data_IF_226782114217
#
_entry.id   IF_226782114217
#
_cell.length_a   1.000
_cell.length_b   1.000
_cell.length_c   1.000
_cell.angle_alpha   90.00
_cell.angle_beta   90.00
_cell.angle_gamma   90.00
#
_symmetry.space_group_name_H-M   'P 1'
#
loop_
_entity.id
_entity.type
_entity.pdbx_description
1 polymer ?
#
# COMPACT_ATOMS: atom_id res chain seq x y z
N UNK A 1 -69.25 -36.01 71.20
CA UNK A 1 -67.95 -36.87 70.92
C UNK A 1 -68.10 -36.96 69.54
N UNK A 2 -67.13 -36.58 68.89
CA UNK A 2 -66.04 -35.55 68.77
C UNK A 2 -66.07 -35.74 67.05
N UNK A 3 -65.71 -34.00 66.39
CA UNK A 3 -66.05 -33.55 64.89
C UNK A 3 -64.86 -33.99 64.77
N UNK A 4 -64.58 -35.01 63.13
CA UNK A 4 -63.72 -34.95 61.74
C UNK A 4 -64.24 -34.13 61.80
N UNK A 5 -62.83 -33.41 60.95
CA UNK A 5 -62.37 -32.40 59.68
C UNK A 5 -61.07 -31.76 60.06
N UNK A 6 -60.11 -32.11 59.58
CA UNK A 6 -59.99 -32.39 57.77
C UNK A 6 -58.90 -31.26 57.41
N UNK A 7 -57.56 -32.20 57.90
CA UNK A 7 -56.33 -31.12 57.70
C UNK A 7 -56.38 -31.49 56.62
N UNK A 8 -56.34 -30.53 55.62
CA UNK A 8 -55.99 -30.23 54.10
C UNK A 8 -55.43 -29.41 53.63
N UNK A 9 -54.42 -28.56 54.11
CA UNK A 9 -53.69 -27.69 53.65
C UNK A 9 -53.00 -28.14 52.50
N UNK A 10 -53.28 -28.53 51.29
CA UNK A 10 -53.13 -28.31 50.14
C UNK A 10 -51.87 -27.44 50.07
N UNK A 11 -50.60 -27.30 49.63
CA UNK A 11 -48.92 -26.91 49.99
C UNK A 11 -49.49 -25.57 48.49
N UNK A 12 -50.23 -25.00 48.57
CA UNK A 12 -50.55 -23.26 48.34
C UNK A 12 -49.79 -22.32 48.97
N UNK A 13 -48.59 -21.74 48.45
CA UNK A 13 -47.71 -21.32 48.63
C UNK A 13 -48.36 -19.84 48.67
N UNK A 14 -48.95 -18.85 49.77
CA UNK A 14 -49.92 -17.86 49.45
C UNK A 14 -48.61 -16.40 49.19
N UNK A 15 -48.60 -15.42 48.50
CA UNK A 15 -47.97 -14.46 48.99
C UNK A 15 -48.75 -12.96 49.34
N UNK A 16 -47.89 -11.84 48.88
CA UNK A 16 -48.76 -10.73 49.79
C UNK A 16 -49.78 -10.90 48.35
N UNK A 17 -51.12 -10.36 48.79
CA UNK A 17 -52.52 -9.85 47.80
C UNK A 17 -51.45 -8.89 46.40
N UNK A 18 -50.95 -8.02 46.88
CA UNK A 18 -50.65 -7.22 45.64
C UNK A 18 -49.83 -7.78 44.71
N UNK A 19 -48.99 -8.76 45.37
CA UNK A 19 -47.89 -9.63 44.67
C UNK A 19 -48.62 -10.36 43.13
N UNK A 20 -49.99 -11.30 43.82
CA UNK A 20 -50.60 -12.41 43.15
C UNK A 20 -51.41 -11.51 42.44
N UNK A 21 -52.00 -10.13 42.56
CA UNK A 21 -52.83 -9.49 41.88
C UNK A 21 -51.77 -8.93 40.00
N UNK A 22 -50.94 -8.75 40.43
CA UNK A 22 -50.06 -8.30 39.30
C UNK A 22 -49.40 -9.02 38.63
N UNK A 23 -49.48 -10.58 39.29
CA UNK A 23 -49.15 -11.95 38.24
C UNK A 23 -49.88 -12.43 37.33
N UNK A 24 -51.24 -12.62 38.48
CA UNK A 24 -52.47 -12.63 37.95
C UNK A 24 -52.86 -11.94 36.48
N UNK A 25 -52.66 -10.70 36.67
CA UNK A 25 -52.84 -9.62 35.61
C UNK A 25 -51.44 -9.46 34.60
N UNK A 26 -50.36 -10.02 34.80
CA UNK A 26 -49.57 -10.65 33.44
C UNK A 26 -50.27 -12.08 32.90
N UNK A 27 -50.36 -12.79 33.36
CA UNK A 27 -51.23 -14.20 33.14
C UNK A 27 -52.59 -13.86 32.32
N UNK A 28 -53.64 -12.62 32.64
CA UNK A 28 -55.04 -12.80 32.23
C UNK A 28 -54.66 -12.18 30.69
N UNK A 29 -55.33 -13.38 29.41
CA UNK A 29 -55.29 -13.13 27.88
C UNK A 29 -56.78 -12.52 27.36
N UNK A 30 -57.99 -12.30 28.54
CA UNK A 30 -58.87 -12.37 28.45
C UNK A 30 -60.27 -10.92 28.64
N UNK A 31 -59.33 -9.66 28.64
CA UNK A 31 -59.93 -8.72 28.43
C UNK A 31 -60.10 -7.30 28.88
N UNK A 32 -59.64 -7.65 30.83
CA UNK A 32 -59.31 -6.26 31.43
C UNK A 32 -58.14 -6.53 32.52
N UNK A 33 -56.87 -6.25 31.82
CA UNK A 33 -55.73 -6.08 32.33
C UNK A 33 -55.70 -4.22 33.00
N UNK A 34 -55.20 -3.93 34.08
CA UNK A 34 -54.91 -3.47 34.77
C UNK A 34 -53.26 -2.48 33.58
N UNK A 35 -52.50 -3.40 33.00
CA UNK A 35 -51.18 -3.27 32.88
C UNK A 35 -51.61 -3.36 31.00
N UNK A 36 -51.29 -2.16 30.19
CA UNK A 36 -51.58 -1.95 29.03
C UNK A 36 -51.39 -3.32 27.41
N UNK A 37 -50.15 -4.64 28.31
CA UNK A 37 -50.24 -5.77 27.07
C UNK A 37 -49.59 -6.62 28.58
N UNK A 38 -50.62 -7.92 28.50
CA UNK A 38 -50.12 -8.87 28.53
C UNK A 38 -49.03 -9.47 28.67
N UNK A 39 -48.36 -10.50 29.51
CA UNK A 39 -47.18 -11.32 29.11
C UNK A 39 -47.10 -12.45 27.92
N UNK A 40 -48.82 -13.49 27.85
CA UNK A 40 -48.69 -13.77 26.74
C UNK A 40 -49.05 -13.10 25.41
N UNK A 41 -49.58 -12.16 25.50
CA UNK A 41 -49.76 -11.42 23.86
C UNK A 41 -48.70 -10.75 23.77
N UNK A 42 -47.58 -10.33 24.56
CA UNK A 42 -46.12 -9.93 24.34
C UNK A 42 -45.57 -11.13 23.90
N UNK A 43 -45.85 -12.40 24.22
CA UNK A 43 -45.22 -13.96 23.65
C UNK A 43 -45.20 -14.05 22.48
N UNK A 44 -46.60 -14.19 22.03
CA UNK A 44 -47.40 -14.86 21.44
C UNK A 44 -46.95 -13.52 20.23
N UNK A 45 -46.98 -12.71 20.21
CA UNK A 45 -46.40 -11.62 19.31
C UNK A 45 -45.25 -11.88 18.75
N UNK A 46 -44.16 -11.99 19.56
CA UNK A 46 -42.90 -11.91 19.55
C UNK A 46 -42.09 -13.77 19.00
N UNK A 47 -42.77 -14.58 19.36
CA UNK A 47 -42.83 -16.30 18.68
C UNK A 47 -43.30 -16.28 17.24
N UNK A 48 -41.80 -16.75 16.64
CA UNK A 48 -41.52 -16.99 15.15
C UNK A 48 -41.54 -15.37 14.44
N UNK A 49 -41.25 -14.09 15.29
CA UNK A 49 -40.95 -12.75 14.36
C UNK A 49 -39.46 -12.44 15.05
N UNK A 50 -38.52 -13.39 15.04
CA UNK A 50 -37.10 -13.10 15.54
C UNK A 50 -36.34 -12.05 14.24
N UNK A 51 -36.02 -10.81 15.06
CA UNK A 51 -35.28 -9.59 14.99
C UNK A 51 -33.97 -10.02 13.46
N UNK A 52 -33.42 -11.33 13.94
CA UNK A 52 -32.30 -11.41 12.75
C UNK A 52 -33.06 -12.16 11.14
N UNK A 53 -34.44 -12.14 11.30
CA UNK A 53 -34.82 -12.64 10.11
C UNK A 53 -34.21 -11.82 8.74
N UNK A 54 -34.28 -12.63 8.00
CA UNK A 54 -33.40 -11.52 6.97
C UNK A 54 -31.95 -10.49 7.03
N UNK A 55 -31.45 -10.65 8.13
CA UNK A 55 -30.14 -9.73 8.44
C UNK A 55 -29.26 -10.82 7.97
N UNK A 56 -27.96 -10.55 7.31
CA UNK A 56 -27.18 -10.93 6.74
C UNK A 56 -25.95 -10.15 7.14
N UNK A 57 -24.47 -10.74 7.64
CA UNK A 57 -23.59 -10.26 7.77
C UNK A 57 -22.93 -9.27 6.59
N UNK A 58 -21.84 -8.56 6.71
CA UNK A 58 -21.32 -7.40 5.34
C UNK A 58 -20.75 -8.21 4.58
N UNK A 59 -20.49 -8.10 2.84
CA UNK A 59 -19.89 -8.93 2.06
C UNK A 59 -18.74 -8.12 1.49
N UNK A 60 -17.71 -8.67 1.90
CA UNK A 60 -16.17 -7.93 1.73
C UNK A 60 -16.16 -7.99 0.30
N UNK A 61 -17.00 -8.82 -0.40
CA UNK A 61 -16.55 -9.52 -1.80
C UNK A 61 -16.39 -8.35 -2.69
N UNK A 62 -16.33 -7.14 -2.83
CA UNK A 62 -17.13 -5.94 -4.00
C UNK A 62 -15.24 -4.99 -3.42
N UNK A 63 -14.97 -4.71 -2.24
CA UNK A 63 -13.55 -4.22 -1.89
C UNK A 63 -12.39 -5.12 -2.21
N UNK A 64 -12.85 -6.56 -1.93
CA UNK A 64 -11.57 -7.54 -1.69
C UNK A 64 -11.49 -7.67 -3.23
N UNK A 65 -12.23 -7.44 -4.63
CA UNK A 65 -12.18 -7.09 -6.03
C UNK A 65 -11.28 -6.16 -6.49
N UNK A 66 -11.54 -5.10 -5.77
CA UNK A 66 -10.92 -3.76 -5.71
C UNK A 66 -8.85 -3.98 -5.69
N UNK A 67 -9.45 -4.37 -4.62
CA UNK A 67 -7.85 -4.57 -3.94
C UNK A 67 -7.11 -5.91 -4.58
N UNK A 68 -8.26 -6.88 -5.20
CA UNK A 68 -6.67 -7.25 -5.92
C UNK A 68 -6.95 -6.79 -7.61
N UNK A 69 -7.79 -5.99 -7.93
CA UNK A 69 -7.53 -5.41 -9.43
C UNK A 69 -6.30 -4.51 -9.48
N UNK A 70 -6.47 -3.80 -8.36
CA UNK A 70 -4.89 -3.06 -7.99
C UNK A 70 -3.61 -3.65 -7.93
N UNK A 71 -3.11 -4.73 -7.35
CA UNK A 71 -2.15 -5.43 -7.06
C UNK A 71 -2.14 -6.19 -8.35
N UNK A 72 -3.02 -6.76 -9.67
CA UNK A 72 -2.78 -7.00 -10.98
C UNK A 72 -2.63 -5.94 -11.45
N UNK A 73 -3.14 -4.84 -11.43
CA UNK A 73 -2.71 -3.58 -12.60
C UNK A 73 -0.95 -3.13 -11.90
N UNK A 74 -0.56 -3.21 -11.16
CA UNK A 74 0.91 -2.94 -10.57
C UNK A 74 2.22 -4.62 -11.01
N UNK A 75 1.53 -5.34 -11.40
CA UNK A 75 2.10 -6.62 -12.08
C UNK A 75 2.34 -6.41 -13.40
N UNK A 76 1.23 -6.05 -13.93
CA UNK A 76 1.19 -5.66 -15.68
C UNK A 76 1.78 -4.26 -15.88
N UNK A 77 1.84 -3.86 -14.95
CA UNK A 77 3.37 -2.50 -14.99
C UNK A 77 4.77 -3.41 -14.74
N UNK A 78 5.00 -4.05 -13.88
CA UNK A 78 5.67 -4.77 -13.75
C UNK A 78 6.67 -5.71 -14.51
N UNK A 79 5.45 -6.47 -15.35
CA UNK A 79 5.92 -7.61 -16.34
C UNK A 79 6.26 -6.52 -17.78
N UNK A 80 5.69 -5.64 -17.98
CA UNK A 80 5.85 -4.44 -18.79
C UNK A 80 7.60 -4.20 -19.17
N UNK A 81 8.08 -4.13 -17.55
CA UNK A 81 9.27 -3.64 -17.71
C UNK A 81 10.66 -4.87 -17.77
N UNK A 82 10.82 -5.33 -19.17
CA UNK A 82 11.54 -6.40 -19.34
C UNK A 82 13.06 -6.36 -18.46
N UNK A 83 13.45 -6.59 -17.97
CA UNK A 83 14.76 -6.63 -17.03
C UNK A 83 15.78 -6.81 -18.07
N UNK A 84 16.33 -7.95 -18.81
CA UNK A 84 17.49 -8.19 -19.80
C UNK A 84 17.12 -7.42 -21.35
N UNK A 85 16.35 -7.18 -21.78
CA UNK A 85 15.91 -6.29 -22.64
C UNK A 85 16.16 -4.95 -22.92
N UNK A 86 15.57 -4.44 -21.63
CA UNK A 86 15.26 -2.89 -21.54
C UNK A 86 17.02 -2.84 -20.25
N UNK A 87 17.84 -3.44 -19.72
CA UNK A 87 18.95 -3.05 -19.44
C UNK A 87 19.90 -3.01 -20.46
N UNK A 88 20.20 -4.25 -21.65
CA UNK A 88 20.87 -4.00 -22.63
C UNK A 88 20.64 -2.64 -23.87
N UNK A 89 19.50 -2.24 -23.77
CA UNK A 89 18.75 -1.17 -24.59
C UNK A 89 19.27 0.11 -23.57
N UNK A 90 19.46 0.07 -22.48
CA UNK A 90 19.26 1.24 -21.65
C UNK A 90 20.95 1.79 -21.38
N UNK A 91 21.55 0.43 -21.29
CA UNK A 91 23.17 0.60 -21.58
C UNK A 91 23.53 0.84 -22.91
N UNK A 92 23.05 0.05 -23.53
CA UNK A 92 23.67 1.03 -24.93
C UNK A 92 23.10 2.13 -25.50
N UNK A 93 22.09 3.02 -24.88
CA UNK A 93 21.41 3.95 -24.94
C UNK A 93 22.49 5.11 -24.41
N UNK A 94 22.62 4.82 -22.49
CA UNK A 94 23.60 5.52 -22.10
C UNK A 94 25.25 5.56 -22.57
N UNK A 95 25.69 4.40 -23.26
CA UNK A 95 26.43 4.25 -23.65
C UNK A 95 26.40 5.14 -25.26
N UNK A 96 25.42 5.54 -25.84
CA UNK A 96 25.09 5.90 -27.30
C UNK A 96 25.32 7.54 -27.24
N UNK A 97 24.93 8.02 -25.98
CA UNK A 97 24.44 9.47 -25.42
C UNK A 97 25.73 10.25 -24.84
N UNK A 98 26.46 9.19 -23.98
CA UNK A 98 27.55 9.90 -22.96
C UNK A 98 28.59 9.42 -24.21
N UNK A 99 28.59 8.55 -25.00
CA UNK A 99 30.04 8.40 -25.87
C UNK A 99 29.64 9.13 -27.22
N UNK A 100 28.39 10.20 -27.21
CA UNK A 100 28.30 11.33 -28.05
C UNK A 100 30.05 12.24 -28.32
N UNK A 101 30.79 11.95 -26.74
CA UNK A 101 32.46 12.36 -26.83
C UNK A 101 32.65 11.04 -27.96
N UNK A 102 32.35 10.27 -29.06
CA UNK A 102 33.43 9.51 -29.67
C UNK A 102 35.27 9.61 -29.60
N UNK A 103 35.74 8.37 -29.72
CA UNK A 103 37.44 8.71 -30.43
C UNK A 103 37.46 10.44 -31.49
N UNK A 104 36.16 10.41 -31.93
CA UNK A 104 36.44 11.17 -33.21
C UNK A 104 35.94 13.08 -32.81
N UNK A 105 35.40 12.69 -31.22
CA UNK A 105 35.53 14.57 -30.39
C UNK A 105 36.69 14.32 -29.99
N UNK A 106 37.21 13.37 -29.25
CA UNK A 106 38.29 13.44 -28.36
C UNK A 106 39.60 14.33 -29.33
N UNK A 107 39.57 13.76 -31.15
CA UNK A 107 40.60 13.78 -31.53
C UNK A 107 40.60 15.53 -32.57
N UNK A 108 39.25 15.52 -32.14
CA UNK A 108 39.07 17.25 -33.27
C UNK A 108 39.49 17.91 -31.36
N UNK A 109 38.78 18.05 -30.52
CA UNK A 109 39.42 18.39 -29.34
C UNK A 109 41.31 18.75 -29.10
N UNK A 110 41.34 17.44 -29.23
CA UNK A 110 42.86 17.51 -28.98
C UNK A 110 43.63 18.09 -30.21
N UNK A 111 43.49 18.06 -31.58
CA UNK A 111 43.71 18.59 -32.64
C UNK A 111 43.44 20.18 -32.49
N UNK A 112 42.15 20.99 -31.83
CA UNK A 112 41.90 22.36 -32.13
C UNK A 112 43.01 22.29 -30.90
N UNK A 113 43.13 21.91 -29.61
CA UNK A 113 44.32 22.04 -28.93
C UNK A 113 45.59 22.38 -29.23
N UNK A 114 45.94 21.33 -30.14
CA UNK A 114 47.61 21.25 -30.76
C UNK A 114 47.50 22.56 -31.79
N UNK A 115 46.61 22.66 -32.23
CA UNK A 115 46.31 24.10 -33.40
C UNK A 115 46.86 25.09 -32.78
N UNK A 116 46.35 25.56 -31.72
CA UNK A 116 46.28 26.70 -30.71
C UNK A 116 47.42 26.68 -29.92
N UNK A 117 48.41 25.77 -29.52
CA UNK A 117 49.91 25.72 -29.10
C UNK A 117 50.58 26.19 -30.43
N UNK A 118 50.39 25.46 -31.69
CA UNK A 118 51.00 25.62 -32.78
C UNK A 118 50.92 27.02 -32.96
N UNK A 119 49.79 27.57 -32.84
CA UNK A 119 49.72 28.93 -33.27
C UNK A 119 50.34 30.21 -32.33
N UNK A 120 50.43 29.63 -31.45
CA UNK A 120 51.33 30.22 -29.72
C UNK A 120 52.50 30.42 -30.49
N UNK A 121 53.01 28.95 -30.12
CA UNK A 121 54.76 28.65 -30.82
C UNK A 121 55.18 29.36 -31.93
N UNK A 122 54.62 29.14 -32.98
CA UNK A 122 54.79 30.13 -34.40
C UNK A 122 54.69 31.50 -34.25
N UNK A 123 53.67 32.10 -33.36
CA UNK A 123 53.71 33.57 -33.76
C UNK A 123 54.38 34.29 -32.12
N UNK A 124 54.48 33.46 -31.53
CA UNK A 124 55.22 34.34 -30.44
C UNK A 124 56.20 33.72 -29.72
N UNK A 125 56.60 32.44 -29.09
CA UNK A 125 57.89 31.87 -28.69
C UNK A 125 58.76 31.65 -29.63
N UNK A 126 58.38 31.41 -30.55
CA UNK A 126 59.62 31.32 -31.37
C UNK A 126 60.43 32.41 -32.04
N UNK A 127 59.75 33.53 -32.40
CA UNK A 127 59.95 34.75 -32.65
C UNK A 127 60.70 35.08 -31.60
N UNK A 128 60.54 35.58 -30.26
CA UNK A 128 61.17 35.68 -29.46
C UNK A 128 62.70 35.03 -28.98
N UNK A 129 62.38 33.35 -29.08
CA UNK A 129 63.48 32.83 -28.41
C UNK A 129 64.56 33.00 -29.36
N UNK A 130 63.98 33.17 -31.27
CA UNK A 130 65.15 33.84 -32.30
C UNK A 130 65.75 35.48 -32.21
N UNK A 131 64.97 35.87 -31.87
CA UNK A 131 65.30 37.20 -31.06
C UNK A 131 66.28 37.51 -30.67
N UNK A 132 66.03 37.02 -29.48
CA UNK A 132 67.04 36.59 -28.24
C UNK A 132 68.58 35.92 -28.55
N UNK A 133 68.08 35.19 -29.47
CA UNK A 133 69.25 34.17 -29.77
C UNK A 133 70.36 35.30 -30.86
N UNK A 134 69.64 35.41 -31.97
CA UNK A 134 70.04 36.77 -32.17
C UNK A 134 71.02 38.25 -31.76
N UNK A 135 70.54 38.53 -30.82
CA UNK A 135 70.63 39.50 -29.99
C UNK A 135 72.47 38.75 -29.55
N UNK A 136 72.37 37.71 -28.98
CA UNK A 136 73.67 37.06 -28.36
C UNK A 136 74.45 36.37 -29.13
N UNK A 137 74.05 36.78 -30.82
CA UNK A 137 74.63 36.11 -31.84
C UNK A 137 75.22 34.35 -31.85
N UNK A 138 74.29 33.74 -30.82
CA UNK A 138 74.08 32.26 -30.44
C UNK A 138 73.52 31.20 -31.51
N UNK A 139 72.93 32.04 -33.07
CA UNK A 139 72.42 31.61 -33.68
C UNK A 139 72.98 29.82 -34.68
N UNK A 140 73.94 30.26 -34.93
CA UNK A 140 74.87 29.45 -35.04
C UNK A 140 75.57 28.24 -34.28
N UNK A 141 74.77 28.25 -32.99
CA UNK A 141 75.46 26.87 -32.34
C UNK A 141 74.72 26.21 -31.94
N UNK A 142 75.20 25.21 -31.78
CA UNK A 142 74.08 23.83 -31.21
C UNK A 142 72.74 24.41 -30.05
N UNK A 143 73.31 25.30 -29.55
CA UNK A 143 72.19 25.80 -28.73
C UNK A 143 71.31 26.34 -28.96
N UNK A 144 71.18 26.97 -30.05
CA UNK A 144 69.72 27.50 -30.94
C UNK A 144 69.25 26.19 -31.23
N UNK A 145 69.50 24.82 -32.14
CA UNK A 145 68.66 24.05 -32.65
C UNK A 145 68.06 22.67 -31.02
N UNK A 146 68.81 23.04 -30.09
CA UNK A 146 68.15 22.80 -29.12
C UNK A 146 67.48 22.87 -28.27
N UNK A 147 67.74 24.18 -27.86
CA UNK A 147 66.38 25.46 -27.80
C UNK A 147 64.78 25.36 -28.43
N UNK A 148 65.00 25.04 -30.03
CA UNK A 148 63.83 25.13 -30.45
C UNK A 148 63.51 23.67 -30.55
N UNK A 149 64.43 22.62 -30.17
CA UNK A 149 63.93 21.29 -30.02
C UNK A 149 63.24 20.99 -28.50
N UNK A 150 63.57 21.96 -27.13
CA UNK A 150 63.21 21.76 -26.45
C UNK A 150 61.73 22.48 -25.96
N UNK A 151 61.51 23.33 -26.97
CA UNK A 151 59.93 23.97 -27.20
C UNK A 151 59.25 23.27 -27.48
N UNK A 152 59.39 22.23 -28.94
CA UNK A 152 58.52 21.53 -29.62
C UNK A 152 58.12 20.64 -28.84
N UNK A 153 59.32 19.77 -27.44
CA UNK A 153 59.33 18.87 -27.10
C UNK A 153 58.44 19.40 -25.63
N UNK A 154 58.43 20.26 -25.22
CA UNK A 154 56.95 20.91 -24.25
C UNK A 154 55.86 20.59 -24.69
N UNK A 155 55.27 21.23 -25.93
CA UNK A 155 54.10 21.55 -27.01
C UNK A 155 53.44 19.39 -27.10
N UNK A 156 54.33 18.96 -27.19
CA UNK A 156 53.96 17.43 -27.44
C UNK A 156 53.63 16.87 -25.87
N UNK A 157 53.94 17.34 -25.01
CA UNK A 157 54.29 17.10 -23.89
C UNK A 157 52.64 17.40 -23.17
N UNK A 158 52.67 18.73 -23.19
CA UNK A 158 51.23 19.48 -22.62
C UNK A 158 49.95 18.75 -23.85
N UNK A 159 50.19 18.69 -25.18
CA UNK A 159 49.24 17.97 -26.25
C UNK A 159 49.06 16.32 -25.46
N UNK A 160 49.49 15.59 -25.00
CA UNK A 160 49.62 14.11 -24.09
C UNK A 160 48.86 14.23 -22.98
N UNK A 161 49.43 15.31 -22.16
CA UNK A 161 48.93 15.89 -20.89
C UNK A 161 47.51 15.99 -21.30
N UNK A 162 46.85 16.72 -21.51
CA UNK A 162 45.65 17.33 -22.47
C UNK A 162 44.79 15.92 -22.79
N UNK A 163 45.49 15.07 -23.90
CA UNK A 163 44.51 14.20 -23.70
C UNK A 163 44.56 12.60 -23.29
N UNK A 164 45.38 12.74 -21.88
CA UNK A 164 45.16 11.37 -20.93
C UNK A 164 43.96 12.40 -20.64
N UNK A 165 44.24 13.67 -19.75
CA UNK A 165 43.37 14.05 -18.90
C UNK A 165 41.31 14.18 -19.10
N UNK A 166 41.36 14.38 -20.74
CA UNK A 166 39.93 14.62 -21.53
C UNK A 166 39.88 13.01 -21.10
N UNK A 167 40.49 11.65 -21.48
CA UNK A 167 39.89 10.37 -21.61
C UNK A 167 39.68 9.77 -20.07
N UNK A 168 40.58 10.42 -19.26
CA UNK A 168 40.24 10.56 -17.65
C UNK A 168 38.65 10.67 -17.28
N UNK A 169 38.15 11.98 -17.70
CA UNK A 169 37.37 13.07 -17.39
C UNK A 169 35.30 11.97 -18.09
N UNK A 170 36.44 11.23 -18.99
CA UNK A 170 35.25 10.69 -20.18
C UNK A 170 35.08 9.53 -19.34
N UNK A 171 36.06 9.04 -19.21
CA UNK A 171 35.94 7.60 -18.01
C UNK A 171 35.20 7.56 -16.76
N UNK A 172 35.32 8.73 -16.00
CA UNK A 172 34.68 9.22 -14.80
C UNK A 172 33.08 9.59 -15.17
N UNK A 173 32.53 10.01 -16.39
CA UNK A 173 31.26 10.32 -16.67
C UNK A 173 30.92 8.62 -16.81
N UNK A 174 30.96 7.42 -17.55
CA UNK A 174 30.59 6.27 -17.55
C UNK A 174 30.68 5.27 -16.70
N UNK A 175 31.60 6.08 -15.51
CA UNK A 175 31.50 5.49 -14.13
C UNK A 175 29.95 6.06 -13.37
N UNK A 176 30.13 7.22 -13.74
CA UNK A 176 29.01 8.13 -12.91
C UNK A 176 27.31 7.55 -13.50
N UNK A 177 27.19 7.18 -15.10
CA UNK A 177 26.41 6.66 -15.47
C UNK A 177 25.74 5.45 -15.27
N UNK A 178 26.93 4.60 -15.10
CA UNK A 178 26.78 3.00 -14.25
C UNK A 178 26.51 3.29 -12.87
N UNK A 179 26.93 3.72 -12.23
CA UNK A 179 26.34 3.95 -10.57
C UNK A 179 24.75 4.63 -11.25
N UNK A 180 24.19 5.17 -11.64
CA UNK A 180 22.50 5.60 -11.92
C UNK A 180 21.69 4.63 -12.16
N UNK A 181 22.27 4.24 -12.97
CA UNK A 181 21.94 2.31 -14.11
C UNK A 181 21.45 1.21 -12.83
N UNK A 182 22.90 1.34 -11.50
CA UNK A 182 22.52 0.44 -10.40
C UNK A 182 21.45 0.98 -9.38
N UNK A 183 21.69 2.57 -9.47
CA UNK A 183 20.49 2.90 -8.46
C UNK A 183 19.03 3.06 -9.03
N UNK A 184 18.74 2.72 -10.39
CA UNK A 184 17.30 2.66 -11.05
C UNK A 184 17.40 1.15 -10.70
N UNK A 185 17.92 0.21 -11.39
CA UNK A 185 17.86 -1.27 -10.46
C UNK A 185 17.74 -1.23 -9.10
N UNK A 186 18.29 -0.82 -8.41
CA UNK A 186 17.72 -1.16 -6.97
C UNK A 186 16.59 -0.31 -6.70
N UNK A 187 16.20 0.66 -7.36
CA UNK A 187 14.85 1.33 -7.21
C UNK A 187 13.70 -0.04 -7.83
N UNK A 188 13.88 -0.34 -8.55
CA UNK A 188 13.21 -1.47 -9.26
C UNK A 188 13.09 -2.75 -8.24
N UNK A 189 13.93 -3.45 -8.16
CA UNK A 189 14.37 -4.55 -6.68
C UNK A 189 13.20 -3.98 -5.44
N UNK A 190 13.04 -2.86 -5.09
CA UNK A 190 12.38 -2.30 -3.49
C UNK A 190 10.86 -2.01 -4.34
N UNK A 191 10.54 -1.87 -5.59
CA UNK A 191 9.79 -1.56 -5.86
C UNK A 191 8.86 -3.32 -6.05
N UNK A 192 9.90 -4.45 -6.48
CA UNK A 192 9.14 -5.79 -6.70
C UNK A 192 9.32 -6.03 -5.34
N UNK A 193 9.83 -5.83 -4.59
CA UNK A 193 9.73 -6.06 -3.22
C UNK A 193 8.05 -6.25 -2.25
N UNK A 194 8.12 -4.13 -2.54
CA UNK A 194 6.83 -3.52 -1.96
C UNK A 194 5.67 -4.09 -2.67
N UNK A 195 5.64 -5.03 -4.05
CA UNK A 195 4.54 -5.46 -4.74
C UNK A 195 4.42 -6.77 -4.40
N UNK A 196 5.76 -7.45 -3.56
CA UNK A 196 5.39 -9.05 -3.14
C UNK A 196 4.57 -8.60 -1.43
N UNK A 197 4.82 -7.46 -0.46
CA UNK A 197 4.57 -7.46 0.89
C UNK A 197 2.95 -6.96 0.50
N UNK A 198 2.49 -5.95 -0.76
CA UNK A 198 0.83 -5.40 -0.91
C UNK A 198 0.42 -6.90 -0.88
N UNK A 199 0.88 -7.73 -2.12
CA UNK A 199 0.27 -8.74 -2.19
C UNK A 199 -0.04 -10.03 -1.37
N UNK A 200 0.96 -9.92 -0.42
CA UNK A 200 0.93 -11.00 0.88
C UNK A 200 -0.36 -10.18 1.94
N UNK A 201 -0.31 -8.83 1.98
CA UNK A 201 -1.49 -8.21 2.86
C UNK A 201 -2.87 -8.28 2.62
N UNK A 202 -2.62 -8.25 0.57
CA UNK A 202 -4.83 -8.29 0.19
C UNK A 202 -4.79 -10.05 0.51
N UNK A 203 -4.12 -10.97 0.50
CA UNK A 203 -4.31 -12.25 0.45
C UNK A 203 -4.88 -12.53 2.27
N UNK A 204 -3.85 -11.97 2.66
CA UNK A 204 -4.63 -11.53 4.37
C UNK A 204 -5.31 -10.58 4.65
N UNK A 205 -5.98 -9.76 4.43
CA UNK A 205 -6.80 -9.31 4.33
C UNK A 205 -8.27 -9.95 3.52
N UNK A 206 -8.38 -10.16 2.78
CA UNK A 206 -9.22 -11.16 2.17
C UNK A 206 -9.42 -12.24 2.91
N UNK A 207 -8.24 -13.17 3.58
CA UNK A 207 -8.54 -14.24 4.61
C UNK A 207 -9.55 -13.82 5.74
N UNK A 208 -9.32 -12.93 6.57
CA UNK A 208 -9.68 -12.48 7.55
C UNK A 208 -11.16 -11.91 7.49
N UNK A 209 -11.36 -10.58 6.14
CA UNK A 209 -12.80 -10.11 5.95
C UNK A 209 -13.75 -11.53 5.38
N UNK A 210 -13.11 -12.52 4.93
CA UNK A 210 -14.37 -13.34 4.46
C UNK A 210 -14.54 -14.82 5.85
N UNK A 211 -13.66 -14.34 6.54
CA UNK A 211 -13.82 -15.55 8.80
C UNK A 211 -14.84 -14.22 8.84
N UNK A 212 -14.68 -12.71 9.32
CA UNK A 212 -15.40 -12.32 9.61
C UNK A 212 -16.86 -12.62 9.24
N UNK A 213 -17.08 -12.39 7.64
CA UNK A 213 -18.44 -12.18 7.79
C UNK A 213 -18.79 -14.04 7.65
N UNK A 214 -18.28 -14.96 7.53
CA UNK A 214 -18.49 -16.45 8.09
C UNK A 214 -19.17 -16.03 9.57
N UNK A 215 -18.04 -15.92 10.64
CA UNK A 215 -18.31 -15.65 11.70
C UNK A 215 -19.55 -14.84 11.95
N UNK A 216 -20.03 -13.86 11.29
CA UNK A 216 -20.96 -13.09 11.50
C UNK A 216 -22.91 -13.77 11.55
N UNK A 217 -22.71 -14.14 10.29
CA UNK A 217 -23.64 -14.80 9.51
C UNK A 217 -23.51 -16.52 10.58
N UNK A 218 -22.73 -16.87 11.20
CA UNK A 218 -22.72 -18.07 12.10
C UNK A 218 -23.76 -17.44 13.28
N UNK A 219 -23.22 -16.26 13.77
CA UNK A 219 -23.94 -15.78 15.05
C UNK A 219 -25.48 -15.21 14.76
N UNK A 220 -25.49 -14.45 13.82
CA UNK A 220 -27.00 -14.51 13.67
C UNK A 220 -27.78 -15.84 12.97
N UNK A 221 -27.24 -16.89 12.20
CA UNK A 221 -28.03 -17.85 12.53
C UNK A 221 -28.35 -18.38 13.75
N UNK A 222 -27.47 -18.76 14.41
CA UNK A 222 -27.59 -19.12 16.22
C UNK A 222 -28.51 -18.11 16.69
N UNK A 223 -28.57 -16.94 16.97
CA UNK A 223 -29.51 -15.99 17.37
C UNK A 223 -30.73 -16.10 17.20
N UNK A 224 -30.94 -16.61 15.49
CA UNK A 224 -32.45 -16.38 15.19
C UNK A 224 -32.69 -17.97 16.04
N UNK A 225 -32.10 -18.64 15.65
CA UNK A 225 -32.23 -20.42 16.20
C UNK A 225 -32.89 -19.96 17.38
N UNK A 226 -32.37 -19.35 17.90
CA UNK A 226 -32.47 -19.50 19.60
C UNK A 226 -33.18 -18.49 20.09
N UNK A 227 -33.90 -17.49 19.46
CA UNK A 227 -34.87 -16.40 19.66
C UNK A 227 -35.73 -16.91 20.59
N UNK A 228 -36.85 -17.71 19.72
CA UNK A 228 -38.20 -18.49 20.74
C UNK A 228 -37.61 -19.15 21.90
N UNK A 229 -36.85 -19.62 21.72
CA UNK A 229 -36.42 -19.99 23.52
C UNK A 229 -36.02 -18.88 24.54
N UNK A 230 -34.90 -17.83 23.98
CA UNK A 230 -35.20 -17.06 24.91
C UNK A 230 -36.38 -16.03 24.99
N UNK A 231 -37.76 -16.00 24.13
CA UNK A 231 -38.69 -15.31 24.37
C UNK A 231 -39.65 -16.19 25.56
N UNK A 232 -39.21 -17.81 25.46
CA UNK A 232 -39.55 -18.21 26.41
C UNK A 232 -38.68 -18.17 28.14
N UNK A 233 -37.86 -18.34 27.97
CA UNK A 233 -36.47 -18.11 29.04
C UNK A 233 -37.30 -16.52 29.65
N UNK A 234 -37.28 -15.64 28.81
CA UNK A 234 -37.56 -13.93 29.30
C UNK A 234 -39.27 -14.71 30.24
N UNK A 235 -40.41 -15.20 29.43
CA UNK A 235 -41.66 -15.92 30.21
C UNK A 235 -41.83 -16.12 31.04
N UNK A 236 -40.87 -17.09 30.92
CA UNK A 236 -40.07 -18.28 32.89
C UNK A 236 -39.88 -17.38 33.91
N UNK A 237 -38.89 -16.33 33.25
CA UNK A 237 -38.04 -15.51 34.14
C UNK A 237 -39.20 -14.48 35.06
N UNK A 238 -39.95 -14.36 34.06
CA UNK A 238 -41.25 -13.27 34.97
C UNK A 238 -42.10 -14.44 35.44
N UNK A 239 -42.54 -15.50 35.29
CA UNK A 239 -42.95 -16.85 35.79
C UNK A 239 -42.55 -16.85 37.95
N UNK A 240 -41.23 -17.37 37.73
CA UNK A 240 -40.49 -17.46 38.43
C UNK A 240 -40.71 -15.88 39.78
N UNK A 241 -40.96 -14.80 39.33
CA UNK A 241 -40.12 -13.23 39.53
C UNK A 241 -41.16 -13.72 41.14
N UNK A 242 -42.27 -14.65 40.91
CA UNK A 242 -43.00 -14.47 42.62
C UNK A 242 -41.96 -15.60 43.55
N UNK A 243 -41.48 -16.61 43.09
CA UNK A 243 -40.80 -17.26 43.60
C UNK A 243 -39.10 -16.93 44.10
N UNK A 244 -38.32 -16.14 43.02
CA UNK A 244 -37.47 -15.92 43.14
C UNK A 244 -36.57 -16.21 42.58
N UNK A 245 -37.00 -17.58 41.28
CA UNK A 245 -36.29 -18.05 40.83
C UNK A 245 -35.48 -18.01 39.46
N UNK A 246 -35.22 -16.91 39.33
CA UNK A 246 -35.04 -16.09 38.35
C UNK A 246 -33.66 -16.62 37.64
N UNK A 247 -33.37 -16.83 36.30
CA UNK A 247 -32.44 -17.24 35.61
C UNK A 247 -32.08 -16.02 34.72
N UNK A 248 -30.29 -15.88 34.45
CA UNK A 248 -30.44 -15.07 33.92
C UNK A 248 -30.50 -15.26 32.08
N UNK A 249 -31.40 -14.50 31.34
CA UNK A 249 -31.03 -14.90 30.25
C UNK A 249 -29.69 -14.97 29.37
N UNK A 250 -29.33 -15.79 28.62
CA UNK A 250 -28.29 -15.62 27.82
C UNK A 250 -27.92 -14.70 27.25
N UNK A 251 -27.37 -13.10 27.67
CA UNK A 251 -26.98 -11.68 27.41
C UNK A 251 -26.57 -12.07 25.83
N UNK A 252 -27.47 -11.90 24.93
CA UNK A 252 -26.91 -11.88 23.40
C UNK A 252 -25.15 -10.97 23.85
N UNK A 253 -23.90 -12.11 23.25
CA UNK A 253 -22.85 -11.83 22.80
C UNK A 253 -22.72 -10.45 22.03
N UNK A 254 -22.43 -9.02 22.71
CA UNK A 254 -22.19 -8.19 22.12
C UNK A 254 -21.17 -8.49 20.91
N UNK A 255 -22.54 -7.94 19.83
CA UNK A 255 -21.76 -8.45 18.51
C UNK A 255 -20.32 -7.63 18.49
N UNK A 256 -19.32 -8.25 17.73
CA UNK A 256 -18.36 -7.63 17.92
C UNK A 256 -18.30 -6.71 15.96
N UNK A 257 -19.24 -6.04 16.26
CA UNK A 257 -19.58 -5.18 14.74
C UNK A 257 -18.64 -3.82 15.18
N UNK A 258 -17.47 -3.41 15.66
CA UNK A 258 -16.20 -3.03 15.99
C UNK A 258 -15.32 -3.17 14.71
N UNK A 259 -15.89 -2.98 13.34
CA UNK A 259 -14.98 -3.46 11.92
C UNK A 259 -13.93 -2.18 12.51
N UNK A 260 -12.89 -3.69 12.16
CA UNK A 260 -11.38 -2.69 12.53
C UNK A 260 -11.10 -2.44 11.36
N UNK A 261 -11.61 -2.67 9.86
CA UNK A 261 -11.47 -2.29 8.80
C UNK A 261 -12.44 -1.07 8.70
N UNK A 262 -12.20 -0.49 9.06
CA UNK A 262 -13.80 1.13 8.99
C UNK A 262 -12.43 2.59 8.88
N UNK A 263 -11.06 2.32 9.41
CA UNK A 263 -10.37 3.54 9.87
C UNK A 263 -8.65 3.50 9.59
N UNK A 264 -8.39 2.26 8.57
CA UNK A 264 -7.21 2.01 8.02
C UNK A 264 -6.47 2.54 6.88
N UNK A 265 -7.48 1.88 5.83
CA UNK A 265 -7.21 2.02 4.42
C UNK A 265 -8.00 3.19 3.59
N UNK A 266 -8.00 4.63 3.97
CA UNK A 266 -8.10 5.72 3.50
C UNK A 266 -7.02 5.42 1.76
N UNK A 267 -7.24 5.12 1.05
CA UNK A 267 -6.87 4.52 -0.16
C UNK A 267 -6.39 5.99 -1.10
N UNK A 268 -6.20 7.27 -0.67
CA UNK A 268 -5.74 8.62 -0.83
C UNK A 268 -4.06 8.54 -1.54
N UNK A 269 -3.44 8.18 -0.97
CA UNK A 269 -2.12 8.40 -1.16
C UNK A 269 -1.23 7.36 -2.68
N UNK A 270 -1.78 6.38 -3.13
CA UNK A 270 -1.20 5.86 -4.07
C UNK A 270 -1.29 6.02 -5.93
N UNK A 271 -2.39 6.56 -5.73
CA UNK A 271 -3.27 7.01 -6.91
C UNK A 271 -2.55 8.22 -7.91
N UNK A 272 -2.09 9.55 -6.38
CA UNK A 272 -1.28 10.47 -7.08
C UNK A 272 -0.24 10.74 -7.73
N UNK A 273 0.95 9.72 -7.12
CA UNK A 273 2.66 9.65 -7.25
C UNK A 273 3.06 8.89 -8.48
N UNK A 274 1.67 8.52 -9.62
CA UNK A 274 2.26 7.87 -10.31
C UNK A 274 1.54 8.90 -11.99
N UNK A 275 0.83 9.62 -11.53
CA UNK A 275 0.13 10.51 -12.87
C UNK A 275 1.33 11.35 -13.58
N UNK A 276 2.56 11.21 -13.18
CA UNK A 276 3.77 11.99 -13.79
C UNK A 276 3.55 11.99 -15.50
N UNK A 277 2.35 11.76 -16.41
CA UNK A 277 2.70 12.25 -17.50
C UNK A 277 3.13 11.43 -18.81
N UNK A 278 2.78 9.85 -18.28
CA UNK A 278 3.43 8.89 -19.08
C UNK A 278 2.10 8.16 -20.04
N UNK A 279 2.35 7.83 -21.34
CA UNK A 279 0.76 7.76 -21.46
C UNK A 279 0.76 6.30 -21.27
N UNK A 280 1.45 5.36 -20.99
CA UNK A 280 0.74 3.72 -20.52
C UNK A 280 0.59 4.15 -18.91
N UNK A 281 0.26 5.07 -18.19
CA UNK A 281 -0.26 5.31 -16.90
C UNK A 281 -1.78 5.85 -17.21
N UNK A 282 -2.10 6.22 -18.87
CA UNK A 282 -3.73 6.55 -19.12
C UNK A 282 -4.26 5.25 -18.85
N UNK A 283 -3.85 4.26 -19.46
CA UNK A 283 -4.70 2.93 -19.25
C UNK A 283 -4.44 2.56 -18.24
N UNK A 284 -3.72 2.57 -17.19
CA UNK A 284 -3.91 2.48 -15.79
C UNK A 284 -4.90 3.44 -14.93
N UNK A 285 -4.99 4.69 -15.35
CA UNK A 285 -5.71 5.69 -14.53
C UNK A 285 -7.45 5.55 -15.03
N UNK A 286 -7.45 5.16 -16.59
CA UNK A 286 -8.86 4.86 -16.81
C UNK A 286 -9.57 3.50 -16.39
N UNK A 287 -8.76 2.28 -15.58
CA UNK A 287 -9.00 1.33 -15.14
C UNK A 287 -9.23 1.24 -13.62
N UNK A 288 -8.44 2.14 -13.25
CA UNK A 288 -8.83 3.05 -11.59
C UNK A 288 -10.11 3.87 -11.65
N UNK A 289 -10.12 4.88 -12.52
CA UNK A 289 -11.16 5.54 -12.90
C UNK A 289 -12.51 4.81 -12.88
N UNK A 290 -12.73 4.05 -13.80
CA UNK A 290 -14.05 2.96 -13.95
C UNK A 290 -14.26 2.80 -12.81
N UNK A 291 -13.13 2.21 -11.76
CA UNK A 291 -13.16 1.27 -10.49
C UNK A 291 -13.99 2.13 -9.44
N UNK A 292 -13.39 3.46 -9.19
CA UNK A 292 -13.64 4.40 -8.51
C UNK A 292 -15.13 5.12 -8.45
N UNK A 293 -15.43 5.24 -9.79
CA UNK A 293 -16.91 5.86 -10.40
C UNK A 293 -17.60 5.29 -10.41
N UNK A 294 -17.99 4.03 -10.10
CA UNK A 294 -18.96 3.16 -9.38
C UNK A 294 -19.36 3.40 -7.71
N UNK A 295 -18.56 3.63 -7.06
CA UNK A 295 -18.70 4.33 -5.59
C UNK A 295 -19.77 5.51 -5.31
#
# INVERSE_FOLDING_TARGET
MGSSGGGGSSGAVSHSAYLETIHKDWLNATGVDTIEKSMTEVMDSALGSSPWIGLSAYNPAVPIAANAAVVAAFAVILAGLGDTTNWATLYAQAVTTLVGAGEAEIIADVGAFSNILDDEIITKVLPRFRRGMQDINAVVSSSFVIGESVIEGFRDREVAKYMSGLRIVIGERKIKAVEQMIQLMTNRINWQADYVRMAVETNRIKIVALKEQTDQDAVIDDSDAKWDLEVFQYGANLLASIGGGTALPNMAKKSQAASVLGGALMGGAAGAMVSGGNPLAIGAGAILGAAMGFM
#
